data_IF_480666780105
#
_entry.id   IF_480666780105
#
_cell.length_a   1.000
_cell.length_b   1.000
_cell.length_c   1.000
_cell.angle_alpha   90.00
_cell.angle_beta   90.00
_cell.angle_gamma   90.00
#
_symmetry.space_group_name_H-M   'P 1'
#
loop_
_entity.id
_entity.type
_entity.pdbx_description
1 polymer ?
#
# COMPACT_ATOMS: atom_id res chain seq x y z
N UNK A 1 3.66 28.26 -24.04
CA UNK A 1 3.67 29.30 -22.45
C UNK A 1 2.76 27.72 -21.57
N UNK A 2 1.54 27.23 -22.12
CA UNK A 2 1.07 26.55 -21.28
C UNK A 2 1.71 25.39 -20.95
N UNK A 3 2.24 24.81 -21.80
CA UNK A 3 3.06 23.43 -21.19
C UNK A 3 3.84 23.35 -19.89
N UNK A 4 5.25 24.63 -19.73
CA UNK A 4 5.38 25.28 -18.65
C UNK A 4 4.76 25.25 -17.43
N UNK A 5 3.90 26.21 -17.59
CA UNK A 5 2.50 26.49 -16.76
C UNK A 5 1.99 25.20 -15.82
N UNK A 6 1.56 23.98 -16.72
CA UNK A 6 1.07 22.72 -16.58
C UNK A 6 2.46 21.86 -15.35
N UNK A 7 3.64 21.80 -15.96
CA UNK A 7 4.89 21.67 -15.52
C UNK A 7 5.42 22.04 -13.95
N UNK A 8 5.57 23.30 -13.68
CA UNK A 8 5.43 24.10 -12.48
C UNK A 8 4.37 23.62 -11.46
N UNK A 9 3.29 23.63 -11.90
CA UNK A 9 1.68 23.13 -11.18
C UNK A 9 2.11 21.98 -10.95
N UNK A 10 2.35 21.19 -11.43
CA UNK A 10 2.10 19.53 -11.29
C UNK A 10 3.90 19.45 -10.30
N UNK A 11 4.84 20.20 -10.11
CA UNK A 11 5.96 20.58 -9.73
C UNK A 11 5.73 20.83 -8.21
N UNK A 12 4.84 22.04 -8.19
CA UNK A 12 4.40 22.73 -7.21
C UNK A 12 3.42 22.13 -6.10
N UNK A 13 2.12 21.04 -6.64
CA UNK A 13 1.81 19.67 -6.40
C UNK A 13 2.52 18.71 -5.65
N UNK A 14 3.90 18.46 -6.53
CA UNK A 14 4.06 17.02 -5.69
C UNK A 14 5.73 17.71 -4.27
N UNK A 15 5.86 19.26 -4.71
CA UNK A 15 6.30 20.29 -3.19
C UNK A 15 5.41 19.56 -2.28
N UNK A 16 4.08 20.24 -2.53
CA UNK A 16 3.99 20.19 -1.49
C UNK A 16 2.73 19.32 -0.58
N UNK A 17 2.71 18.47 -1.48
CA UNK A 17 2.55 16.97 -1.49
C UNK A 17 3.52 15.99 -0.55
N UNK A 18 4.54 16.66 -0.92
CA UNK A 18 5.90 16.03 -0.31
C UNK A 18 6.19 16.73 1.87
N UNK A 19 5.74 17.97 1.15
CA UNK A 19 5.86 18.74 2.26
C UNK A 19 5.04 18.01 3.37
N UNK A 20 3.33 18.47 2.99
CA UNK A 20 2.45 17.50 3.74
C UNK A 20 2.93 16.37 4.02
N UNK A 21 3.21 15.47 3.84
CA UNK A 21 4.21 14.13 3.77
C UNK A 21 4.58 13.98 5.13
N UNK A 22 5.76 15.00 4.58
CA UNK A 22 6.79 14.87 5.48
C UNK A 22 6.93 15.86 7.35
N UNK A 23 5.82 16.89 7.09
CA UNK A 23 5.19 17.54 8.39
C UNK A 23 4.16 16.94 9.33
N UNK A 24 3.48 15.59 8.70
CA UNK A 24 2.95 14.81 9.32
C UNK A 24 3.87 13.58 10.43
N UNK A 25 4.69 14.14 10.96
CA UNK A 25 5.49 13.61 11.86
C UNK A 25 4.69 13.51 13.29
N UNK A 26 3.99 12.73 13.45
CA UNK A 26 3.04 12.53 14.84
C UNK A 26 4.53 11.80 15.48
N UNK A 27 4.23 12.65 16.95
CA UNK A 27 5.60 12.25 17.85
C UNK A 27 5.10 11.08 18.66
N UNK A 28 4.38 10.28 18.62
CA UNK A 28 3.73 8.93 19.15
C UNK A 28 4.56 8.13 18.95
N UNK A 29 5.21 7.32 20.24
CA UNK A 29 5.55 6.11 19.61
C UNK A 29 4.61 5.32 19.11
N UNK A 30 5.14 4.29 18.11
CA UNK A 30 4.49 3.42 17.25
C UNK A 30 4.15 2.32 18.28
N UNK A 31 2.99 1.69 18.51
CA UNK A 31 2.19 0.61 19.25
C UNK A 31 3.26 -0.47 18.75
N UNK A 32 3.97 -1.44 18.81
CA UNK A 32 3.87 -2.46 17.95
C UNK A 32 2.75 -3.53 18.06
N UNK A 33 1.63 -3.56 19.35
CA UNK A 33 0.33 -3.97 19.36
C UNK A 33 -0.33 -3.72 17.92
N UNK A 34 -0.73 -2.36 17.64
CA UNK A 34 -1.54 -1.56 16.89
C UNK A 34 -0.75 -2.41 15.48
N UNK A 35 0.24 -2.04 15.21
CA UNK A 35 1.10 -2.34 14.29
C UNK A 35 0.76 -3.78 14.14
N UNK A 36 0.74 -4.31 14.43
CA UNK A 36 0.05 -6.26 14.19
C UNK A 36 -1.20 -6.15 14.39
N UNK A 37 -2.22 -5.35 15.03
CA UNK A 37 -3.56 -5.41 14.72
C UNK A 37 -3.92 -5.10 13.40
N UNK A 38 -3.31 -3.88 13.17
CA UNK A 38 -3.77 -3.45 11.85
C UNK A 38 -3.02 -4.39 10.38
N UNK A 39 -1.84 -5.24 10.38
CA UNK A 39 -1.93 -6.07 9.77
C UNK A 39 -2.72 -7.13 9.53
N UNK A 40 -3.26 -7.67 10.92
CA UNK A 40 -4.21 -8.80 10.47
C UNK A 40 -5.34 -8.39 10.32
N UNK A 41 -5.80 -7.44 10.12
CA UNK A 41 -7.60 -6.68 10.15
C UNK A 41 -7.64 -6.85 8.84
N UNK A 42 -6.58 -7.01 7.82
CA UNK A 42 -6.68 -6.75 6.52
C UNK A 42 -7.13 -8.28 6.12
N UNK A 43 -7.95 -8.10 5.05
CA UNK A 43 -8.27 -9.91 4.30
C UNK A 43 -7.72 -9.68 3.56
N UNK A 44 -6.10 -10.04 3.28
CA UNK A 44 -5.60 -9.85 1.89
C UNK A 44 -5.89 -11.14 0.89
N UNK A 45 -6.62 -12.23 1.38
CA UNK A 45 -7.13 -12.90 0.70
C UNK A 45 -8.01 -12.65 -0.37
N UNK A 46 -8.90 -11.57 0.30
CA UNK A 46 -10.30 -11.40 -0.41
C UNK A 46 -9.90 -10.19 -1.20
N UNK A 47 -8.61 -9.27 -1.20
CA UNK A 47 -8.50 -8.62 -2.16
C UNK A 47 -7.39 -9.44 -3.32
N UNK A 48 -6.65 -10.11 -2.73
CA UNK A 48 -5.95 -11.07 -3.66
C UNK A 48 -6.97 -11.70 -4.71
N UNK A 49 -8.52 -11.95 -4.74
CA UNK A 49 -8.69 -12.54 -5.24
C UNK A 49 -9.95 -11.33 -6.33
N UNK A 50 -9.54 -10.00 -5.55
CA UNK A 50 -10.25 -8.72 -6.19
C UNK A 50 -9.55 -8.23 -7.08
N UNK A 51 -8.59 -8.27 -6.61
CA UNK A 51 -7.89 -7.98 -8.45
C UNK A 51 -7.20 -8.75 -9.07
N UNK A 52 -7.24 -10.43 -9.39
CA UNK A 52 -7.28 -11.24 -9.44
C UNK A 52 -7.45 -11.13 -11.34
N UNK A 53 -6.78 -10.94 -12.38
CA UNK A 53 -6.75 -10.89 -13.50
C UNK A 53 -7.48 -12.64 -14.37
N UNK A 54 -7.12 -13.36 -13.77
CA UNK A 54 -8.37 -14.56 -14.38
C UNK A 54 -9.36 -14.30 -14.20
N UNK A 55 -9.96 -13.93 -13.05
CA UNK A 55 -11.23 -13.60 -12.42
C UNK A 55 -11.51 -12.23 -13.56
N UNK A 56 -11.31 -11.39 -14.02
CA UNK A 56 -11.67 -10.17 -14.73
C UNK A 56 -11.97 -10.56 -16.15
N UNK A 57 -10.96 -11.75 -16.40
CA UNK A 57 -11.02 -12.16 -17.86
C UNK A 57 -12.29 -13.21 -17.81
N UNK A 58 -12.38 -13.92 -17.14
CA UNK A 58 -14.04 -14.89 -17.10
C UNK A 58 -15.06 -14.13 -17.04
N UNK A 59 -15.29 -12.77 -16.04
CA UNK A 59 -15.99 -12.06 -15.96
C UNK A 59 -16.61 -11.25 -17.04
N UNK A 60 -15.32 -10.61 -17.76
CA UNK A 60 -15.31 -10.23 -19.12
C UNK A 60 -15.96 -11.23 -20.27
N UNK A 61 -15.85 -12.56 -20.19
CA UNK A 61 -16.17 -13.44 -21.04
C UNK A 61 -17.79 -13.89 -20.69
N UNK A 62 -18.34 -14.00 -19.63
CA UNK A 62 -19.34 -14.67 -18.80
C UNK A 62 -20.59 -13.65 -18.71
N UNK A 63 -20.23 -12.42 -19.23
CA UNK A 63 -21.36 -11.03 -18.89
C UNK A 63 -21.30 -10.45 -20.16
N UNK A 64 -22.36 -9.87 -20.25
CA UNK A 64 -22.71 -8.92 -21.15
C UNK A 64 -22.22 -7.50 -21.16
N UNK A 65 -21.50 -6.68 -22.14
CA UNK A 65 -20.65 -5.33 -21.60
C UNK A 65 -20.93 -4.67 -20.60
N UNK A 66 -22.30 -4.52 -20.71
CA UNK A 66 -22.73 -3.63 -19.84
C UNK A 66 -22.59 -3.87 -18.33
N UNK A 67 -23.01 -5.17 -18.20
CA UNK A 67 -23.03 -6.09 -16.56
C UNK A 67 -21.35 -5.84 -16.40
N UNK A 68 -20.74 -6.37 -17.14
CA UNK A 68 -19.38 -6.45 -16.95
C UNK A 68 -18.55 -5.20 -16.54
N UNK A 69 -19.00 -4.31 -17.36
CA UNK A 69 -18.75 -2.30 -16.67
C UNK A 69 -18.73 -1.93 -15.22
N UNK A 70 -20.29 -2.37 -15.26
CA UNK A 70 -20.59 -2.08 -13.92
C UNK A 70 -20.02 -2.80 -12.96
N UNK A 71 -19.54 -4.10 -12.84
CA UNK A 71 -18.79 -4.86 -11.99
C UNK A 71 -17.85 -4.82 -12.00
N UNK A 72 -16.82 -4.36 -13.21
CA UNK A 72 -15.25 -3.82 -12.71
C UNK A 72 -15.00 -2.40 -12.20
N UNK A 73 -16.19 -1.65 -11.97
CA UNK A 73 -16.48 -0.08 -11.41
C UNK A 73 -16.37 -0.63 -10.08
N UNK A 74 -17.12 -1.58 -9.40
CA UNK A 74 -17.36 -1.97 -8.13
C UNK A 74 -16.06 -2.12 -7.38
N UNK A 75 -15.87 -3.39 -8.29
CA UNK A 75 -14.22 -4.27 -7.96
C UNK A 75 -13.30 -3.11 -7.95
N UNK A 76 -12.86 -2.23 -9.33
CA UNK A 76 -12.40 -1.03 -8.79
C UNK A 76 -12.13 -0.24 -7.37
N UNK A 77 -13.23 0.42 -6.98
CA UNK A 77 -14.01 0.88 -5.98
C UNK A 77 -13.36 0.25 -4.55
N UNK A 78 -13.80 -1.19 -4.67
CA UNK A 78 -13.67 -1.99 -3.53
C UNK A 78 -12.03 -2.39 -3.20
N UNK A 79 -11.17 -2.69 -4.34
CA UNK A 79 -10.34 -2.50 -4.72
C UNK A 79 -9.68 -1.09 -3.68
N UNK A 80 -9.64 -0.37 -4.36
CA UNK A 80 -9.00 1.31 -3.84
C UNK A 80 -9.56 1.22 -2.06
N UNK A 81 -10.35 0.95 -1.63
CA UNK A 81 -10.77 0.66 0.01
C UNK A 81 -9.17 0.04 0.40
N UNK A 82 -9.04 -1.40 -0.22
CA UNK A 82 -7.95 -1.95 0.32
C UNK A 82 -6.59 -1.23 0.12
N UNK A 83 -6.48 -0.96 -1.03
CA UNK A 83 -5.13 0.00 -0.94
C UNK A 83 -5.10 1.20 -0.27
N UNK A 84 -5.71 2.09 -0.33
CA UNK A 84 -5.85 2.37 1.33
C UNK A 84 -5.90 2.15 2.49
N UNK A 85 -6.29 1.40 3.17
CA UNK A 85 -5.49 0.69 4.21
C UNK A 85 -4.02 -0.07 4.07
N UNK A 86 -3.84 -0.36 2.80
CA UNK A 86 -2.55 -1.10 3.03
C UNK A 86 -1.63 0.44 2.48
N UNK A 87 -1.80 1.75 2.19
CA UNK A 87 -1.28 2.61 2.51
C UNK A 87 -1.20 3.24 4.24
N UNK A 88 -2.20 2.75 4.82
CA UNK A 88 -2.28 3.46 6.11
C UNK A 88 -0.78 2.64 7.16
N UNK A 89 -1.46 1.41 6.63
CA UNK A 89 -0.34 0.44 7.31
C UNK A 89 1.44 0.40 7.17
N UNK A 90 1.10 1.09 5.76
CA UNK A 90 2.69 1.72 5.21
C UNK A 90 3.45 2.75 5.91
N UNK A 91 2.40 3.30 6.62
CA UNK A 91 3.03 4.91 7.50
C UNK A 91 3.14 4.31 8.97
N UNK A 92 2.30 3.25 9.50
CA UNK A 92 2.31 2.29 10.80
C UNK A 92 4.13 1.26 10.80
N UNK A 93 4.09 0.58 9.48
CA UNK A 93 5.52 0.23 8.79
C UNK A 93 6.63 1.21 9.61
N UNK A 94 6.67 2.50 8.71
CA UNK A 94 7.50 3.10 8.57
C UNK A 94 7.99 4.02 9.88
N UNK A 95 6.70 4.63 10.47
CA UNK A 95 7.26 4.67 11.96
C UNK A 95 7.67 3.44 13.10
N UNK A 96 7.53 2.80 12.98
CA UNK A 96 8.05 1.50 13.65
C UNK A 96 9.37 0.85 13.47
N UNK A 97 9.66 1.20 11.85
CA UNK A 97 11.17 1.03 11.50
C UNK A 97 12.18 2.24 11.60
N UNK A 98 11.33 3.32 11.92
CA UNK A 98 12.27 4.91 12.06
C UNK A 98 12.73 4.35 13.73
N UNK A 99 11.65 3.97 14.71
CA UNK A 99 11.88 3.80 15.82
C UNK A 99 13.08 2.96 16.33
N UNK A 100 12.60 1.48 15.86
CA UNK A 100 13.49 0.58 15.47
C UNK A 100 15.62 1.19 15.12
N UNK A 101 15.85 1.91 14.20
CA UNK A 101 16.66 2.03 13.97
C UNK A 101 17.58 2.86 14.67
N UNK A 102 16.83 3.86 15.55
CA UNK A 102 17.76 4.45 16.96
C UNK A 102 17.50 3.89 17.81
N UNK A 103 17.93 2.41 17.69
CA UNK A 103 18.09 1.25 18.96
C UNK A 103 19.46 1.46 18.81
N UNK A 104 20.27 1.37 19.84
CA UNK A 104 21.48 1.71 20.12
C UNK A 104 22.16 -0.43 19.68
N UNK A 105 21.48 -1.34 19.94
CA UNK A 105 21.85 -2.70 19.18
C UNK A 105 21.86 -2.90 17.38
N UNK A 106 22.94 -2.55 17.08
CA UNK A 106 23.20 -2.52 15.73
C UNK A 106 22.32 -3.72 14.98
N UNK A 107 21.61 -4.90 15.28
CA UNK A 107 21.16 -5.83 14.46
C UNK A 107 19.83 -5.15 14.75
N UNK A 108 19.34 -4.85 16.12
CA UNK A 108 17.33 -4.13 15.77
C UNK A 108 17.30 -2.71 14.59
N UNK A 109 18.40 -1.82 14.95
CA UNK A 109 18.50 -0.73 14.18
C UNK A 109 19.08 -1.20 12.28
N UNK A 110 19.74 -2.64 12.26
CA UNK A 110 19.91 -2.65 10.59
C UNK A 110 18.45 -3.39 10.16
N UNK A 111 17.67 -4.04 11.27
CA UNK A 111 15.99 -4.24 10.89
C UNK A 111 15.30 -3.10 10.85
N UNK A 112 15.26 -2.68 11.62
CA UNK A 112 14.29 -1.14 11.55
C UNK A 112 14.41 -0.46 10.09
N UNK A 113 15.84 -0.11 9.71
CA UNK A 113 16.14 -0.09 8.08
C UNK A 113 15.40 -1.05 7.56
N UNK A 114 15.21 -2.04 7.18
CA UNK A 114 14.80 -3.29 6.56
C UNK A 114 13.06 -2.91 6.83
N UNK A 115 12.98 -2.37 7.30
CA UNK A 115 11.33 -2.41 8.09
C UNK A 115 10.74 -0.70 6.93
N UNK A 116 11.62 0.29 7.47
CA UNK A 116 11.32 1.25 6.82
C UNK A 116 11.90 1.87 5.30
N UNK A 117 12.50 0.94 4.76
CA UNK A 117 12.50 0.63 3.71
C UNK A 117 11.32 -0.15 2.68
N UNK A 118 10.86 -1.14 3.01
CA UNK A 118 9.88 -2.14 2.63
C UNK A 118 8.49 -0.99 2.94
N UNK A 119 8.37 -0.51 4.34
CA UNK A 119 7.51 0.53 4.10
C UNK A 119 6.94 1.78 2.91
N UNK A 120 8.62 2.50 2.63
CA UNK A 120 8.40 3.12 1.74
C UNK A 120 8.45 2.86 0.17
N UNK A 121 8.65 1.18 -0.44
CA UNK A 121 8.41 0.94 -1.93
C UNK A 121 6.77 0.29 -0.85
N UNK A 122 6.07 0.31 -0.25
CA UNK A 122 5.10 -0.09 0.18
C UNK A 122 3.85 0.80 -0.54
N UNK A 123 4.14 2.14 -0.11
CA UNK A 123 3.36 3.41 0.26
C UNK A 123 3.65 3.56 -1.61
N UNK A 124 4.60 4.00 -2.28
CA UNK A 124 4.69 4.09 -3.76
C UNK A 124 3.87 2.70 -4.59
N UNK A 125 4.08 2.00 -4.02
CA UNK A 125 3.54 0.48 -4.76
C UNK A 125 1.89 0.91 -4.87
N UNK A 126 1.13 1.60 -3.19
CA UNK A 126 -0.14 1.72 -3.04
C UNK A 126 0.11 3.00 -3.81
N UNK A 127 0.57 4.18 -4.51
CA UNK A 127 -0.34 5.75 -5.28
C UNK A 127 0.05 4.66 -6.54
N UNK A 128 0.92 3.94 -7.05
CA UNK A 128 0.47 3.52 -8.63
C UNK A 128 -0.37 2.63 -8.77
N UNK A 129 -0.91 1.36 -7.80
CA UNK A 129 -1.83 1.09 -7.70
C UNK A 129 -3.45 1.57 -7.53
N UNK A 130 -3.73 2.96 -6.95
CA UNK A 130 -4.41 3.82 -6.21
C UNK A 130 -4.68 4.38 -8.10
N UNK A 131 -3.93 5.31 -8.39
CA UNK A 131 -3.37 5.55 -9.80
C UNK A 131 -3.96 4.86 -10.74
N UNK A 132 -3.90 3.43 -11.18
CA UNK A 132 -4.20 2.48 -12.28
C UNK A 132 -5.53 1.91 -11.97
N UNK A 133 -6.44 1.84 -10.88
CA UNK A 133 -7.53 1.46 -10.29
C UNK A 133 -8.59 3.16 -10.83
N UNK A 134 -8.02 3.68 -10.25
CA UNK A 134 -9.01 5.11 -11.15
C UNK A 134 -9.04 5.31 -12.62
N UNK A 135 -7.88 5.21 -12.63
CA UNK A 135 -8.20 5.05 -14.55
C UNK A 135 -8.48 3.60 -15.02
N UNK A 136 -9.08 3.02 -14.66
CA UNK A 136 -9.45 1.05 -15.12
C UNK A 136 -10.60 1.72 -14.63
N UNK A 137 -11.38 2.22 -13.74
CA UNK A 137 -12.83 2.56 -13.04
C UNK A 137 -13.43 3.47 -13.96
N UNK A 138 -12.52 5.12 -14.82
CA UNK A 138 -13.00 5.90 -15.31
C UNK A 138 -12.92 5.33 -17.47
N UNK A 139 -11.88 4.38 -17.49
CA UNK A 139 -11.63 4.56 -18.53
C UNK A 139 -11.96 2.68 -18.63
N UNK A 140 -13.11 2.23 -19.00
CA UNK A 140 -13.05 0.37 -19.22
C UNK A 140 -12.57 -0.52 -19.63
N UNK A 141 -11.61 0.16 -20.95
CA UNK A 141 -10.81 -0.23 -21.79
C UNK A 141 -9.64 -0.65 -21.56
N UNK A 142 -9.16 0.01 -20.39
CA UNK A 142 -7.77 0.27 -19.67
C UNK A 142 -7.30 -1.41 -18.73
N UNK A 143 -6.85 -1.59 -19.36
CA UNK A 143 -6.25 -3.39 -18.53
C UNK A 143 -5.24 -2.47 -17.50
N UNK A 144 -5.53 -2.91 -16.07
CA UNK A 144 -4.58 -1.71 -15.08
C UNK A 144 -3.58 -3.34 -15.40
N UNK A 145 -2.13 -3.30 -14.97
CA UNK A 145 -1.32 -3.55 -14.45
C UNK A 145 -1.27 -5.06 -13.27
N UNK A 146 -0.86 -5.94 -12.89
CA UNK A 146 -1.52 -6.95 -12.28
C UNK A 146 -0.32 -6.16 -11.07
N UNK A 147 -1.48 -5.95 -9.53
CA UNK A 147 -1.12 -5.65 -8.88
C UNK A 147 -0.26 -6.25 -7.91
N UNK A 148 0.33 -7.25 -8.59
CA UNK A 148 0.94 -8.43 -7.57
C UNK A 148 2.21 -7.93 -6.81
N UNK A 149 2.87 -6.51 -7.04
CA UNK A 149 3.95 -5.98 -6.51
C UNK A 149 3.54 -5.54 -5.12
N UNK A 150 2.33 -5.11 -5.20
CA UNK A 150 1.67 -4.40 -3.95
C UNK A 150 1.71 -5.30 -3.37
N UNK A 151 0.81 -6.43 -3.53
CA UNK A 151 0.83 -7.52 -2.26
C UNK A 151 2.18 -8.26 -2.15
N UNK A 152 3.52 -8.50 -2.81
CA UNK A 152 4.77 -8.57 -1.81
C UNK A 152 5.23 -8.22 -1.48
N UNK A 153 5.29 -6.63 -1.44
CA UNK A 153 6.04 -6.09 -0.82
C UNK A 153 5.02 -5.66 0.52
N UNK A 154 3.80 -5.82 -0.02
CA UNK A 154 3.60 -6.00 1.87
C UNK A 154 3.39 -7.01 2.40
N UNK A 155 3.32 -8.18 1.56
CA UNK A 155 3.53 -9.73 2.69
C UNK A 155 5.13 -9.22 3.21
N UNK A 156 6.15 -9.31 2.70
CA UNK A 156 7.45 -8.80 3.19
C UNK A 156 7.70 -7.71 4.09
N UNK A 157 6.50 -7.06 3.65
CA UNK A 157 6.73 -6.35 5.06
C UNK A 157 6.18 -6.63 6.24
N UNK A 158 5.09 -7.09 6.30
CA UNK A 158 4.34 -7.70 7.25
C UNK A 158 4.80 -9.09 7.93
N UNK A 159 5.59 -9.89 6.76
CA UNK A 159 6.45 -11.21 7.57
C UNK A 159 7.75 -10.35 8.23
N UNK A 160 8.38 -9.26 7.71
CA UNK A 160 9.64 -8.66 9.04
C UNK A 160 9.34 -8.30 10.34
N UNK A 161 7.64 -7.61 10.54
CA UNK A 161 7.40 -7.39 11.26
C UNK A 161 6.56 -8.33 12.36
N UNK A 162 6.26 -9.27 12.06
CA UNK A 162 5.68 -10.54 12.40
C UNK A 162 6.72 -11.65 12.83
N UNK A 163 7.48 -11.84 12.30
CA UNK A 163 8.86 -12.48 12.66
C UNK A 163 9.77 -11.65 13.90
N UNK A 164 9.85 -10.37 14.22
CA UNK A 164 10.32 -9.79 14.96
C UNK A 164 9.59 -10.06 16.41
N UNK A 165 8.34 -9.93 16.24
CA UNK A 165 6.97 -9.97 17.38
C UNK A 165 7.40 -11.57 18.06
N UNK A 166 7.76 -12.58 17.12
CA UNK A 166 7.90 -13.93 17.53
C UNK A 166 9.21 -14.35 18.39
N UNK A 167 9.91 -13.39 17.94
CA UNK A 167 11.52 -13.27 18.97
C UNK A 167 11.48 -12.82 20.30
N UNK A 168 10.80 -11.54 20.21
CA UNK A 168 10.17 -11.16 21.35
C UNK A 168 9.15 -11.58 22.30
N UNK A 169 8.86 -12.61 22.45
CA UNK A 169 7.75 -13.59 23.46
C UNK A 169 8.93 -14.97 23.33
N UNK A 170 9.65 -14.82 24.00
CA UNK A 170 10.27 -16.30 25.05
C UNK A 170 8.99 -16.84 25.15
N UNK A 171 8.85 -18.38 25.21
CA UNK A 171 8.10 -19.31 25.35
C UNK A 171 7.81 -19.17 27.25
N UNK A 172 6.45 -18.63 27.41
CA UNK A 172 5.98 -18.57 28.91
C UNK A 172 5.44 -19.72 28.66
#
# INVERSE_FOLDING_TARGET
MSSTIVFVLIAFVLVVLFAYLATRRTRDLPDLDRTVTAIRSLDMEAFRNLVDPEEEEFLRTSLPAQAFRRIKRERARTALIYVKELSRASLQFARFGGAAQRNPDPVIAAWGQQIANSAIYLRLRALDASAQLILSATFPGLHPRPLRSLLEHYDRASDLVLNHNALRRPHS
#
